data_IF_580655564002
#
_entry.id   IF_580655564002
#
_cell.length_a   1.000
_cell.length_b   1.000
_cell.length_c   1.000
_cell.angle_alpha   90.00
_cell.angle_beta   90.00
_cell.angle_gamma   90.00
#
_symmetry.space_group_name_H-M   'P 1'
#
loop_
_entity.id
_entity.type
_entity.pdbx_description
1 polymer ?
#
# COMPACT_ATOMS: atom_id res chain seq x y z
N UNK A 1 -91.39 -0.97 -25.31
CA UNK A 1 -92.04 -0.49 -26.72
C UNK A 1 -91.12 -0.04 -27.67
N UNK A 2 -90.91 -1.04 -28.72
CA UNK A 2 -91.38 -0.43 -29.55
C UNK A 2 -90.50 0.78 -30.37
N UNK A 3 -90.11 1.02 -31.92
CA UNK A 3 -90.13 0.16 -32.65
C UNK A 3 -89.02 1.29 -33.83
N UNK A 4 -87.83 1.22 -34.29
CA UNK A 4 -87.31 0.58 -35.92
C UNK A 4 -87.76 1.92 -36.70
N UNK A 5 -86.71 1.71 -37.50
CA UNK A 5 -86.00 2.42 -38.87
C UNK A 5 -85.70 3.62 -39.35
N UNK A 6 -84.90 4.12 -40.38
CA UNK A 6 -84.17 3.46 -41.52
C UNK A 6 -82.77 4.02 -42.26
N UNK A 7 -82.14 3.82 -42.62
CA UNK A 7 -81.28 4.08 -43.55
C UNK A 7 -81.55 4.69 -44.46
N UNK A 8 -81.11 5.68 -45.68
CA UNK A 8 -80.31 5.80 -46.80
C UNK A 8 -79.93 7.32 -46.96
N UNK A 9 -78.52 7.31 -47.71
CA UNK A 9 -77.31 8.34 -48.57
C UNK A 9 -78.41 8.87 -49.32
N UNK A 10 -77.01 9.77 -49.67
CA UNK A 10 -76.23 10.88 -50.65
C UNK A 10 -76.82 12.18 -50.45
N UNK A 11 -75.72 13.00 -50.66
CA UNK A 11 -74.96 13.53 -52.04
C UNK A 11 -75.61 14.98 -52.00
N UNK A 12 -75.11 16.36 -52.33
CA UNK A 12 -73.99 16.51 -52.77
C UNK A 12 -73.38 17.92 -52.08
N UNK A 13 -72.28 18.11 -52.38
CA UNK A 13 -71.27 19.19 -52.27
C UNK A 13 -71.81 20.78 -51.60
N UNK A 14 -70.77 21.43 -51.08
CA UNK A 14 -69.82 22.61 -51.27
C UNK A 14 -68.76 22.61 -50.76
N UNK A 15 -67.71 22.67 -51.47
CA UNK A 15 -66.11 23.66 -50.66
C UNK A 15 -66.27 24.75 -50.98
N UNK A 16 -65.86 25.73 -49.48
CA UNK A 16 -65.42 26.43 -49.21
C UNK A 16 -64.37 26.62 -48.57
N UNK A 17 -63.07 26.52 -48.89
CA UNK A 17 -61.49 26.39 -48.64
C UNK A 17 -61.65 27.94 -48.01
N UNK A 18 -61.55 28.24 -46.66
CA UNK A 18 -60.83 29.17 -45.64
C UNK A 18 -59.43 28.47 -45.40
N UNK A 19 -58.35 29.16 -45.68
CA UNK A 19 -57.06 28.90 -44.71
C UNK A 19 -56.85 29.85 -43.56
N UNK A 20 -56.66 28.96 -42.82
CA UNK A 20 -57.17 29.63 -41.19
C UNK A 20 -55.92 28.70 -40.40
N UNK A 21 -54.60 28.91 -40.42
CA UNK A 21 -53.74 28.51 -39.71
C UNK A 21 -53.70 27.51 -38.50
N UNK A 22 -53.53 26.12 -38.71
CA UNK A 22 -52.68 25.59 -37.39
C UNK A 22 -51.90 25.98 -36.93
N UNK A 23 -52.13 26.55 -35.69
CA UNK A 23 -50.88 26.75 -34.82
C UNK A 23 -49.96 25.89 -34.04
N UNK A 24 -48.83 25.49 -34.83
CA UNK A 24 -48.05 24.72 -34.85
C UNK A 24 -47.60 25.13 -33.20
N UNK A 25 -48.08 24.12 -31.94
CA UNK A 25 -46.92 24.47 -30.93
C UNK A 25 -45.73 24.80 -30.61
N UNK A 26 -45.14 25.72 -30.95
CA UNK A 26 -43.57 26.23 -30.88
C UNK A 26 -42.75 24.98 -29.89
N UNK A 27 -42.08 24.24 -30.32
CA UNK A 27 -41.00 23.13 -29.44
C UNK A 27 -39.78 24.34 -29.07
N UNK A 28 -39.73 24.56 -27.80
CA UNK A 28 -38.92 25.72 -27.68
C UNK A 28 -37.55 24.98 -27.84
N UNK A 29 -36.58 24.83 -29.05
CA UNK A 29 -34.92 24.92 -28.94
C UNK A 29 -34.18 25.08 -27.62
N UNK A 30 -34.22 24.29 -26.68
CA UNK A 30 -33.80 24.89 -25.84
C UNK A 30 -32.17 24.68 -26.03
N UNK A 31 -31.96 26.15 -26.30
CA UNK A 31 -30.71 26.61 -26.65
C UNK A 31 -30.25 26.10 -25.46
N UNK A 32 -29.20 25.25 -25.53
CA UNK A 32 -28.07 24.64 -24.48
C UNK A 32 -27.15 25.80 -24.73
N UNK A 33 -26.92 26.40 -23.92
CA UNK A 33 -25.84 27.56 -23.76
C UNK A 33 -24.73 26.89 -23.20
N UNK A 34 -23.70 26.83 -24.18
CA UNK A 34 -22.48 25.57 -24.20
C UNK A 34 -21.75 26.44 -22.71
N UNK A 35 -21.98 27.33 -22.07
CA UNK A 35 -21.56 27.77 -20.62
C UNK A 35 -21.98 26.71 -19.93
N UNK A 36 -23.58 26.51 -19.80
CA UNK A 36 -23.96 25.80 -18.62
C UNK A 36 -23.45 24.60 -18.81
N UNK A 37 -22.77 23.94 -19.82
CA UNK A 37 -22.48 22.46 -19.96
C UNK A 37 -21.04 22.81 -19.48
N UNK A 38 -20.55 23.58 -19.68
CA UNK A 38 -18.93 24.08 -19.36
C UNK A 38 -18.75 24.30 -17.90
N UNK A 39 -19.64 24.65 -17.15
CA UNK A 39 -19.83 25.57 -15.26
C UNK A 39 -19.67 23.67 -15.23
N UNK A 40 -20.81 23.01 -15.63
CA UNK A 40 -21.28 21.35 -15.10
C UNK A 40 -19.76 20.62 -14.87
N UNK A 41 -19.25 20.98 -15.92
CA UNK A 41 -18.25 19.99 -16.07
C UNK A 41 -17.63 20.32 -14.95
N UNK A 42 -16.88 21.97 -14.75
CA UNK A 42 -15.75 22.17 -14.51
C UNK A 42 -16.29 22.04 -12.53
N UNK A 43 -17.45 21.87 -12.56
CA UNK A 43 -18.36 21.55 -10.74
C UNK A 43 -18.16 20.03 -10.79
N UNK A 44 -17.96 19.17 -11.71
CA UNK A 44 -17.93 17.75 -11.44
C UNK A 44 -16.79 17.66 -11.35
N UNK A 45 -15.49 18.09 -11.99
CA UNK A 45 -14.16 18.14 -12.00
C UNK A 45 -13.39 18.44 -10.93
N UNK A 46 -13.96 19.58 -10.46
CA UNK A 46 -13.38 20.41 -8.80
C UNK A 46 -13.83 19.02 -7.81
N UNK A 47 -15.39 18.66 -7.32
CA UNK A 47 -16.36 18.09 -6.86
C UNK A 47 -15.24 16.34 -6.80
N UNK A 48 -14.97 16.02 -7.70
CA UNK A 48 -13.94 15.08 -7.80
C UNK A 48 -12.56 14.88 -6.99
N UNK A 49 -11.91 16.07 -7.24
CA UNK A 49 -10.55 16.51 -6.77
C UNK A 49 -10.64 16.43 -5.57
N UNK A 50 -11.63 17.01 -4.24
CA UNK A 50 -11.86 17.18 -2.82
C UNK A 50 -12.22 15.88 -2.33
N UNK A 51 -13.05 15.00 -2.80
CA UNK A 51 -12.85 13.63 -2.84
C UNK A 51 -11.91 12.87 -2.89
N UNK A 52 -11.17 13.23 -3.70
CA UNK A 52 -9.89 12.44 -4.09
C UNK A 52 -8.84 12.19 -3.12
N UNK A 53 -8.56 13.78 -2.16
CA UNK A 53 -7.66 14.02 -1.63
C UNK A 53 -7.45 13.11 0.29
N UNK A 54 -8.46 12.67 0.77
CA UNK A 54 -8.93 11.85 1.81
C UNK A 54 -8.38 10.50 1.96
N UNK A 55 -9.27 9.93 0.66
CA UNK A 55 -8.51 8.30 0.51
C UNK A 55 -7.33 8.22 0.05
N UNK A 56 -6.23 8.98 -0.25
CA UNK A 56 -4.80 9.13 -0.63
C UNK A 56 -4.09 8.87 1.03
N UNK A 57 -4.78 9.61 1.46
CA UNK A 57 -3.73 9.99 3.08
C UNK A 57 -4.05 8.57 3.97
N UNK A 58 -5.57 8.32 3.90
CA UNK A 58 -5.99 7.01 4.65
C UNK A 58 -5.22 5.37 4.15
N UNK A 59 -4.69 5.74 2.68
CA UNK A 59 -3.68 4.47 2.24
C UNK A 59 -2.80 4.40 2.77
N UNK A 60 -2.36 5.49 3.04
CA UNK A 60 -0.33 5.91 3.40
C UNK A 60 -0.44 5.44 4.86
N UNK A 61 -1.14 5.97 5.38
CA UNK A 61 -1.29 5.49 6.50
C UNK A 61 -1.10 4.14 7.07
N UNK A 62 -2.45 3.72 6.88
CA UNK A 62 -2.87 2.39 6.86
C UNK A 62 -1.37 0.88 6.13
N UNK A 63 -0.86 1.68 4.76
CA UNK A 63 0.29 1.17 4.67
C UNK A 63 1.56 1.11 5.62
N UNK A 64 1.78 2.52 6.55
CA UNK A 64 2.82 3.03 7.09
C UNK A 64 2.63 2.00 8.71
N UNK A 65 1.40 1.92 9.06
CA UNK A 65 1.25 0.63 9.97
C UNK A 65 1.13 -0.82 10.00
N UNK A 66 1.12 -1.37 8.60
CA UNK A 66 1.46 -2.17 7.93
C UNK A 66 2.74 -3.07 8.15
N UNK A 67 3.14 -1.46 7.56
CA UNK A 67 4.81 -1.67 7.31
C UNK A 67 5.54 -1.74 8.95
N UNK A 68 5.53 -0.86 9.70
CA UNK A 68 5.92 -0.87 11.12
C UNK A 68 5.83 -2.27 12.08
N UNK A 69 4.33 -2.60 11.52
CA UNK A 69 3.94 -4.53 12.50
C UNK A 69 4.62 -5.37 11.34
N UNK A 70 4.98 -5.20 10.73
CA UNK A 70 5.67 -6.59 9.82
C UNK A 70 7.41 -6.34 10.02
N UNK A 71 7.68 -5.18 10.24
CA UNK A 71 8.93 -4.71 10.42
C UNK A 71 9.46 -5.47 12.00
N UNK A 72 8.46 -5.71 12.89
CA UNK A 72 8.31 -5.97 14.26
C UNK A 72 8.40 -8.01 13.82
N UNK A 73 7.59 -8.07 12.91
CA UNK A 73 8.02 -9.49 12.65
C UNK A 73 8.58 -10.04 12.08
N UNK A 74 9.60 -9.63 11.21
CA UNK A 74 10.91 -9.33 10.67
C UNK A 74 12.07 -9.83 11.43
N UNK A 75 11.87 -8.34 12.38
CA UNK A 75 12.72 -8.29 13.17
C UNK A 75 12.99 -10.17 14.56
N UNK A 76 11.74 -10.14 14.98
CA UNK A 76 11.46 -11.61 15.62
C UNK A 76 12.27 -12.61 14.79
N UNK A 77 11.80 -12.92 13.29
CA UNK A 77 12.51 -13.80 12.71
C UNK A 77 13.93 -13.64 12.13
N UNK A 78 14.61 -12.11 12.73
CA UNK A 78 15.97 -12.06 12.38
C UNK A 78 16.16 -12.77 13.76
N UNK A 79 15.73 -12.43 14.58
CA UNK A 79 16.64 -12.46 16.32
C UNK A 79 16.11 -13.92 16.25
N UNK A 80 15.44 -14.78 15.80
CA UNK A 80 15.40 -16.26 15.74
C UNK A 80 16.80 -16.83 15.10
N UNK A 81 16.72 -16.53 13.47
CA UNK A 81 17.91 -16.63 12.95
C UNK A 81 19.47 -16.80 13.89
N UNK A 82 19.55 -15.78 13.96
CA UNK A 82 20.62 -15.37 15.18
C UNK A 82 21.23 -16.19 16.15
N UNK A 83 19.99 -16.60 17.16
CA UNK A 83 19.46 -17.14 18.08
C UNK A 83 20.49 -18.33 17.46
N UNK A 84 19.60 -18.93 16.65
CA UNK A 84 19.80 -20.53 16.00
C UNK A 84 21.22 -20.49 15.80
N UNK A 85 21.45 -19.57 15.04
CA UNK A 85 23.17 -19.66 14.34
C UNK A 85 24.02 -19.67 15.91
N UNK A 86 23.79 -18.78 16.57
CA UNK A 86 24.64 -18.87 18.38
C UNK A 86 24.83 -20.02 18.80
N UNK A 87 23.71 -20.76 18.77
CA UNK A 87 23.46 -22.18 19.51
C UNK A 87 23.99 -23.40 18.80
N UNK A 88 24.30 -23.27 17.41
CA UNK A 88 24.79 -23.73 16.43
C UNK A 88 26.14 -24.31 16.38
N UNK A 89 26.98 -22.41 16.56
CA UNK A 89 28.02 -22.82 16.79
C UNK A 89 28.75 -22.93 18.23
N UNK A 90 27.42 -22.41 19.13
CA UNK A 90 28.42 -22.80 20.53
C UNK A 90 28.07 -24.33 21.04
N UNK A 91 27.81 -25.52 19.97
CA UNK A 91 27.80 -26.90 19.92
C UNK A 91 29.49 -27.53 20.09
N UNK A 92 29.56 -28.34 20.79
CA UNK A 92 30.80 -28.98 20.59
C UNK A 92 31.14 -29.29 18.84
N UNK A 93 32.24 -28.67 18.38
CA UNK A 93 32.78 -29.78 17.46
C UNK A 93 33.15 -30.85 17.47
N UNK A 94 31.92 -31.65 17.06
CA UNK A 94 32.24 -32.61 17.08
C UNK A 94 33.59 -33.32 16.30
N UNK A 95 34.62 -33.59 16.59
CA UNK A 95 35.68 -34.14 15.93
C UNK A 95 35.58 -35.35 14.97
N UNK A 96 34.68 -36.00 14.66
CA UNK A 96 34.76 -36.97 14.53
C UNK A 96 34.22 -36.79 12.92
N UNK A 97 34.98 -37.44 11.50
CA UNK A 97 34.66 -37.23 10.40
C UNK A 97 33.01 -37.97 9.60
N UNK A 98 32.36 -36.81 10.32
CA UNK A 98 30.74 -37.29 9.33
C UNK A 98 30.75 -36.56 8.49
N UNK A 99 30.54 -37.10 7.11
CA UNK A 99 30.17 -36.86 6.07
C UNK A 99 29.02 -35.41 5.87
N UNK A 100 29.03 -34.38 6.30
CA UNK A 100 28.35 -33.18 5.76
C UNK A 100 27.38 -33.42 4.74
N UNK A 101 26.47 -32.76 4.74
CA UNK A 101 25.88 -32.59 3.53
C UNK A 101 26.60 -31.08 2.63
N UNK A 102 26.68 -31.24 1.25
CA UNK A 102 27.32 -30.52 0.62
C UNK A 102 27.15 -29.32 0.63
N UNK A 103 26.01 -28.67 1.26
CA UNK A 103 25.42 -27.26 1.06
C UNK A 103 26.04 -27.29 2.60
N UNK A 104 26.66 -27.77 3.05
CA UNK A 104 27.35 -26.88 4.72
C UNK A 104 28.53 -26.89 4.38
N UNK A 105 29.25 -25.64 3.57
CA UNK A 105 30.46 -25.42 3.24
C UNK A 105 31.45 -25.70 4.59
N UNK A 106 32.99 -25.88 4.36
CA UNK A 106 33.25 -25.88 5.52
C UNK A 106 33.33 -25.19 6.07
N UNK A 107 33.19 -25.08 7.98
CA UNK A 107 32.69 -24.26 8.97
C UNK A 107 32.96 -22.99 8.40
N UNK A 108 31.89 -22.28 8.65
CA UNK A 108 31.72 -20.93 8.68
C UNK A 108 31.86 -20.78 10.62
N UNK A 109 32.82 -20.76 10.60
CA UNK A 109 33.12 -20.56 12.04
C UNK A 109 33.22 -19.56 12.57
N UNK A 110 32.26 -19.47 13.88
CA UNK A 110 32.32 -18.00 14.31
C UNK A 110 31.65 -16.86 13.60
N UNK A 111 30.23 -16.71 15.21
CA UNK A 111 28.81 -15.80 14.83
C UNK A 111 29.39 -14.49 14.41
N UNK A 112 31.30 -14.25 14.25
CA UNK A 112 31.69 -13.25 13.11
C UNK A 112 31.09 -13.40 11.67
N UNK A 113 31.11 -14.28 11.21
CA UNK A 113 30.60 -14.49 9.65
C UNK A 113 28.37 -14.28 9.35
N UNK A 114 28.55 -14.15 10.65
CA UNK A 114 27.02 -13.54 10.44
C UNK A 114 26.64 -12.45 10.37
N UNK A 115 26.50 -11.66 8.64
CA UNK A 115 26.38 -10.44 8.68
C UNK A 115 25.64 -9.68 9.78
N UNK A 116 25.92 -8.58 10.50
CA UNK A 116 25.23 -7.90 11.28
C UNK A 116 24.34 -6.84 10.58
N UNK A 117 23.94 -7.19 9.02
CA UNK A 117 23.64 -6.04 8.47
C UNK A 117 22.58 -6.82 7.29
N UNK A 118 21.48 -6.68 7.00
CA UNK A 118 21.04 -7.22 5.86
C UNK A 118 19.05 -6.51 5.38
N UNK A 119 18.82 -7.40 4.06
CA UNK A 119 17.66 -7.41 4.02
C UNK A 119 16.96 -8.46 4.43
N UNK A 120 15.38 -8.37 4.52
CA UNK A 120 14.67 -9.37 4.71
C UNK A 120 13.16 -9.22 4.49
N UNK A 121 12.24 -9.63 4.09
CA UNK A 121 10.87 -9.81 3.53
C UNK A 121 11.00 -8.52 2.64
N UNK A 122 9.35 -8.06 2.54
CA UNK A 122 9.11 -7.06 2.09
C UNK A 122 8.07 -6.39 2.04
N UNK A 123 8.19 -4.48 1.82
CA UNK A 123 7.31 -3.76 2.54
C UNK A 123 6.19 -3.73 1.83
N UNK A 124 5.18 -3.03 2.21
CA UNK A 124 4.09 -2.37 1.39
C UNK A 124 4.45 -1.94 0.09
N UNK A 125 5.35 -1.25 -0.22
CA UNK A 125 5.89 -0.48 -1.13
C UNK A 125 6.33 -1.21 -1.83
N UNK A 126 7.36 -2.65 -1.99
CA UNK A 126 7.65 -3.83 -3.01
C UNK A 126 8.84 -3.59 -2.13
N UNK A 127 9.59 -2.62 -1.64
CA UNK A 127 11.11 -2.65 -0.70
C UNK A 127 11.10 -3.74 -0.11
N UNK A 128 12.43 -4.09 0.11
CA UNK A 128 13.14 -5.18 1.13
C UNK A 128 12.65 -4.29 2.60
N UNK A 129 12.61 -4.81 3.49
CA UNK A 129 13.02 -4.42 4.75
C UNK A 129 14.72 -4.89 5.13
N UNK A 130 15.65 -3.19 5.72
CA UNK A 130 16.51 -3.48 6.09
C UNK A 130 17.29 -3.69 7.66
N UNK A 131 17.86 -4.48 7.74
CA UNK A 131 17.75 -4.68 9.27
C UNK A 131 19.03 -4.72 9.79
N UNK A 132 19.59 -4.39 11.13
CA UNK A 132 20.71 -4.55 11.67
C UNK A 132 20.82 -5.15 13.22
N UNK A 133 21.47 -6.12 13.17
CA UNK A 133 21.75 -6.16 14.60
C UNK A 133 23.08 -5.20 15.57
N UNK A 134 22.78 -4.94 16.52
CA UNK A 134 23.16 -4.06 17.28
C UNK A 134 24.13 -4.53 18.66
N UNK A 135 25.68 -4.20 17.77
CA UNK A 135 26.41 -5.11 19.47
C UNK A 135 25.92 -4.54 20.72
N UNK A 136 25.53 -5.21 21.57
CA UNK A 136 25.20 -5.08 23.25
C UNK A 136 26.20 -4.37 23.78
N UNK A 137 26.05 -3.53 24.55
CA UNK A 137 27.15 -2.80 25.22
C UNK A 137 27.35 -3.41 26.56
N UNK A 138 26.21 -4.22 27.15
CA UNK A 138 26.04 -4.82 28.06
C UNK A 138 26.05 -6.20 28.14
N UNK A 139 27.14 -6.94 29.16
CA UNK A 139 27.92 -8.28 28.96
C UNK A 139 26.09 -9.12 29.05
N UNK A 140 25.22 -8.80 29.68
CA UNK A 140 24.05 -9.56 29.88
C UNK A 140 22.93 -9.49 27.76
N UNK A 141 23.58 -10.37 27.88
CA UNK A 141 22.58 -11.44 26.40
C UNK A 141 21.48 -11.26 25.72
N UNK A 142 21.22 -9.63 26.05
CA UNK A 142 19.90 -9.15 25.32
C UNK A 142 20.70 -8.46 23.75
N UNK A 143 19.50 -9.67 22.74
CA UNK A 143 19.85 -9.15 21.00
C UNK A 143 19.24 -7.89 21.15
N UNK A 144 19.89 -6.85 20.42
CA UNK A 144 18.97 -5.33 20.22
C UNK A 144 19.27 -5.50 18.96
N UNK A 145 17.93 -5.18 17.83
CA UNK A 145 18.30 -5.19 16.62
C UNK A 145 17.14 -4.08 15.99
N UNK A 146 17.47 -3.40 14.73
CA UNK A 146 16.57 -2.14 14.18
C UNK A 146 16.03 -3.09 13.06
N UNK A 147 14.86 -2.67 12.55
CA UNK A 147 14.51 -2.67 11.34
C UNK A 147 14.03 -2.17 11.09
N UNK A 148 13.88 -1.70 9.73
CA UNK A 148 13.16 -0.71 8.58
C UNK A 148 12.66 -0.59 7.48
N UNK A 149 12.10 0.38 6.52
CA UNK A 149 11.56 0.31 5.46
C UNK A 149 11.79 1.39 4.63
N UNK A 150 12.51 0.78 3.59
CA UNK A 150 12.64 2.33 2.80
C UNK A 150 11.25 3.40 2.50
N UNK A 151 9.98 3.20 2.84
CA UNK A 151 9.07 4.09 2.89
C UNK A 151 8.52 3.74 1.08
N UNK A 152 7.64 4.85 0.73
CA UNK A 152 6.75 5.18 -0.18
C UNK A 152 7.79 5.30 -1.44
N UNK A 153 9.07 6.77 -0.89
CA UNK A 153 9.88 7.06 -2.22
C UNK A 153 11.00 6.23 -2.17
N UNK A 154 10.61 4.86 -2.00
CA UNK A 154 12.01 3.45 -1.83
C UNK A 154 13.56 4.18 -2.10
N UNK A 155 13.51 4.67 -1.10
CA UNK A 155 14.91 5.87 -0.76
C UNK A 155 15.62 5.38 0.90
N UNK A 156 16.32 5.00 0.74
CA UNK A 156 16.95 4.61 2.29
C UNK A 156 17.74 5.95 2.54
N UNK A 157 17.15 7.18 3.19
CA UNK A 157 17.25 7.84 4.32
C UNK A 157 17.87 7.62 4.88
N UNK A 158 18.26 6.95 5.68
CA UNK A 158 18.86 6.52 7.17
C UNK A 158 19.99 5.65 6.87
N UNK A 159 20.67 6.42 6.16
CA UNK A 159 22.02 5.74 5.97
C UNK A 159 23.19 5.77 7.16
N UNK A 160 23.06 6.15 8.03
CA UNK A 160 23.65 5.71 9.41
C UNK A 160 23.05 4.43 9.76
N UNK A 161 22.05 4.32 9.63
CA UNK A 161 21.91 2.68 10.22
C UNK A 161 22.36 1.63 8.63
N UNK A 162 22.61 1.63 7.73
CA UNK A 162 23.47 0.77 6.87
C UNK A 162 24.64 0.81 7.13
N UNK A 163 25.33 1.58 7.95
CA UNK A 163 26.81 2.13 8.06
C UNK A 163 27.41 1.36 9.85
N UNK A 164 27.50 0.02 9.61
CA UNK A 164 28.35 -0.73 10.81
C UNK A 164 29.05 -0.72 11.70
N UNK A 165 30.09 0.64 11.25
CA UNK A 165 30.90 1.21 12.03
C UNK A 165 30.22 2.65 13.18
N UNK A 166 29.10 2.91 12.51
CA UNK A 166 28.46 3.73 13.66
C UNK A 166 27.53 3.41 14.44
N UNK A 167 28.26 3.81 16.04
CA UNK A 167 27.67 3.38 16.98
C UNK A 167 25.86 3.76 17.42
N UNK A 168 25.45 3.12 17.21
CA UNK A 168 23.62 3.00 17.86
C UNK A 168 23.32 3.07 19.22
N UNK A 169 23.41 3.69 20.16
CA UNK A 169 23.05 3.43 21.22
C UNK A 169 21.42 3.65 22.15
N UNK A 170 20.77 3.90 21.15
CA UNK A 170 18.94 4.20 21.26
C UNK A 170 18.31 3.77 20.44
N UNK A 171 17.30 4.21 20.41
CA UNK A 171 16.08 4.36 19.25
C UNK A 171 16.66 5.43 18.31
N UNK A 172 17.25 4.94 16.82
CA UNK A 172 17.59 5.44 15.85
C UNK A 172 16.51 6.67 15.14
N UNK A 173 16.84 7.90 14.44
CA UNK A 173 16.06 8.73 14.15
C UNK A 173 16.07 8.47 12.60
N UNK A 174 14.93 8.02 12.50
CA UNK A 174 14.67 7.47 11.14
C UNK A 174 14.67 8.84 9.67
N UNK A 175 14.95 8.38 8.77
CA UNK A 175 14.86 10.01 8.15
C UNK A 175 13.96 9.56 7.03
N UNK A 176 13.62 11.19 6.32
CA UNK A 176 12.33 11.26 5.74
C UNK A 176 11.23 10.52 5.83
N UNK A 177 10.89 9.46 5.20
CA UNK A 177 9.77 8.72 4.95
C UNK A 177 9.95 7.21 5.63
N UNK A 178 11.34 7.12 5.64
CA UNK A 178 11.72 5.76 6.37
C UNK A 178 11.12 5.43 7.75
N UNK A 179 10.56 4.13 7.92
CA UNK A 179 9.67 3.97 9.26
C UNK A 179 10.48 2.45 9.62
N UNK A 180 10.42 2.20 11.15
CA UNK A 180 10.90 1.05 11.32
C UNK A 180 10.82 0.88 12.96
N UNK A 181 11.16 -0.10 13.84
CA UNK A 181 11.49 -0.44 14.76
C UNK A 181 12.66 -0.84 15.38
N UNK A 182 13.06 -0.92 16.85
CA UNK A 182 13.57 -1.35 17.44
C UNK A 182 13.57 -2.68 18.39
N UNK A 183 14.03 -3.54 18.26
CA UNK A 183 13.42 -5.00 19.45
C UNK A 183 14.74 -4.92 19.83
N UNK A 184 14.62 -5.36 21.36
CA UNK A 184 15.81 -5.48 22.34
C UNK A 184 14.64 -7.00 22.99
N UNK A 185 15.43 -8.11 22.75
CA UNK A 185 15.25 -9.42 23.23
C UNK A 185 16.27 -9.78 24.22
N UNK A 186 15.48 -10.40 25.96
CA UNK A 186 16.42 -11.20 26.12
C UNK A 186 17.19 -12.56 25.74
N UNK A 187 17.91 -12.81 26.37
CA UNK A 187 18.17 -14.56 26.00
C UNK A 187 18.31 -15.06 27.42
N UNK A 188 16.89 -15.77 27.69
CA UNK A 188 16.93 -16.70 28.83
C UNK A 188 17.95 -18.19 28.61
#
# INVERSE_FOLDING_TARGET
MSKVFILSHRNVNKVEYVAGGNLMKHEKNQEFKSSGVLTLLGLLGFSATIIASPWNQSAQDADTKAALQKAEVVGYQVVQIYREATKVSAAPKDTSGGRLPASIGPAADSIESLRSTGTMGTDPWGQPYHYRVLPNAERNSNIRIVVWSSGPNARVESKDLENEDKKVSGQPVFGGDDVGVVLSMSQN
#
